data_IF_906077714887
#
_entry.id   IF_906077714887
#
_cell.length_a   1.000
_cell.length_b   1.000
_cell.length_c   1.000
_cell.angle_alpha   90.00
_cell.angle_beta   90.00
_cell.angle_gamma   90.00
#
_symmetry.space_group_name_H-M   'P 1'
#
loop_
_entity.id
_entity.type
_entity.pdbx_description
1 polymer ?
#
# COMPACT_ATOMS: atom_id res chain seq x y z
N UNK A 1 15.38 -9.46 -33.95
CA UNK A 1 15.27 -8.89 -32.94
C UNK A 1 14.26 -9.28 -31.88
N UNK A 2 14.28 -9.80 -30.82
CA UNK A 2 13.14 -10.55 -29.99
C UNK A 2 13.19 -9.03 -29.31
N UNK A 3 11.72 -8.12 -28.73
CA UNK A 3 11.98 -7.56 -28.00
C UNK A 3 11.48 -8.14 -26.50
N UNK A 4 13.11 -8.30 -26.49
CA UNK A 4 13.47 -8.26 -24.84
C UNK A 4 12.09 -7.31 -23.86
N UNK A 5 11.26 -8.10 -22.74
CA UNK A 5 10.30 -7.62 -22.54
C UNK A 5 11.62 -6.84 -21.44
N UNK A 6 10.94 -5.24 -21.07
CA UNK A 6 11.83 -4.78 -20.43
C UNK A 6 11.24 -5.10 -18.75
N UNK A 7 12.43 -5.96 -18.25
CA UNK A 7 12.70 -6.46 -17.11
C UNK A 7 12.58 -5.30 -15.92
N UNK A 8 11.20 -4.21 -16.11
CA UNK A 8 11.29 -2.84 -15.24
C UNK A 8 10.79 -3.30 -14.12
N UNK A 9 10.55 -4.28 -13.30
CA UNK A 9 10.48 -4.58 -12.10
C UNK A 9 11.48 -4.86 -10.99
N UNK A 10 12.26 -3.75 -10.94
CA UNK A 10 13.38 -3.56 -10.32
C UNK A 10 13.33 -2.46 -9.07
N UNK A 11 13.33 -3.34 -7.87
CA UNK A 11 13.19 -3.19 -6.43
C UNK A 11 12.06 -3.38 -5.71
N UNK A 12 12.30 -4.28 -4.69
CA UNK A 12 11.20 -5.56 -4.58
C UNK A 12 10.98 -5.07 -2.74
N UNK A 13 10.73 -4.28 -2.26
CA UNK A 13 10.67 -3.90 -0.73
C UNK A 13 9.45 -4.51 -0.24
N UNK A 14 9.64 -5.39 0.94
CA UNK A 14 8.68 -6.31 0.79
C UNK A 14 8.51 -5.85 2.60
N UNK A 15 7.40 -5.27 3.23
CA UNK A 15 7.01 -4.82 4.50
C UNK A 15 6.06 -5.92 4.94
N UNK A 16 6.38 -6.24 6.26
CA UNK A 16 5.34 -7.21 7.10
C UNK A 16 4.78 -6.46 8.73
N UNK A 17 3.54 -6.63 9.03
CA UNK A 17 3.03 -6.22 9.51
C UNK A 17 1.47 -6.50 9.90
N UNK A 18 0.67 -5.64 10.54
CA UNK A 18 -0.67 -6.22 10.80
C UNK A 18 -1.49 -4.64 10.32
N UNK A 19 -2.93 -5.31 9.10
CA UNK A 19 -3.59 -4.36 8.83
C UNK A 19 -5.20 -5.23 9.73
N UNK A 20 -5.79 -4.11 9.92
CA UNK A 20 -7.01 -4.35 11.01
C UNK A 20 -6.66 -5.55 11.96
N UNK A 21 -5.76 -5.79 12.65
CA UNK A 21 -5.76 -7.14 13.35
C UNK A 21 -4.85 -8.55 12.72
N UNK A 22 -5.17 -8.43 11.38
CA UNK A 22 -4.67 -9.32 10.59
C UNK A 22 -3.25 -9.38 10.42
N UNK A 23 -2.25 -10.35 9.87
CA UNK A 23 -0.99 -10.39 9.39
C UNK A 23 -0.95 -9.93 7.97
N UNK A 24 -0.02 -8.71 7.76
CA UNK A 24 -0.68 -8.13 6.40
C UNK A 24 1.04 -8.14 5.74
N UNK A 25 1.41 -8.00 4.66
CA UNK A 25 2.63 -8.47 3.84
C UNK A 25 2.18 -7.33 2.50
N UNK A 26 2.97 -6.68 2.85
CA UNK A 26 2.70 -5.81 1.08
C UNK A 26 4.54 -5.50 0.73
N UNK A 27 4.04 -5.73 -0.45
CA UNK A 27 4.79 -5.39 -1.74
C UNK A 27 5.15 -4.29 -2.25
N UNK A 28 5.82 -3.71 -2.28
CA UNK A 28 6.56 -2.11 -3.31
C UNK A 28 6.78 -2.75 -4.54
N UNK A 29 6.55 -2.07 -5.77
CA UNK A 29 7.29 -2.53 -6.93
C UNK A 29 7.29 -1.43 -7.51
N UNK A 30 8.49 -1.00 -8.44
CA UNK A 30 8.63 -0.08 -9.86
C UNK A 30 8.45 -0.54 -10.95
N UNK A 31 7.67 0.41 -12.06
CA UNK A 31 7.24 0.07 -13.80
C UNK A 31 7.06 1.44 -13.97
N UNK A 32 8.26 1.26 -14.71
CA UNK A 32 8.62 3.01 -15.54
C UNK A 32 7.41 3.06 -16.43
N UNK A 33 7.04 2.22 -17.53
CA UNK A 33 5.62 2.13 -18.44
C UNK A 33 4.78 2.68 -17.81
N UNK A 34 4.62 3.38 -16.17
CA UNK A 34 3.29 3.82 -15.58
C UNK A 34 3.29 5.27 -15.31
N UNK A 35 2.51 6.19 -15.74
CA UNK A 35 2.64 7.65 -15.35
C UNK A 35 2.65 7.61 -13.45
N UNK A 36 1.99 7.04 -12.75
CA UNK A 36 3.07 6.60 -11.14
C UNK A 36 3.78 5.43 -11.04
N UNK A 37 4.75 5.53 -11.42
CA UNK A 37 5.79 3.48 -11.80
C UNK A 37 5.48 3.29 -9.97
N UNK A 38 5.84 4.05 -9.28
CA UNK A 38 5.75 3.40 -7.83
C UNK A 38 4.64 2.89 -7.45
N UNK A 39 4.32 1.64 -6.97
CA UNK A 39 3.01 0.86 -6.57
C UNK A 39 3.27 0.01 -5.50
N UNK A 40 2.44 -0.29 -4.17
CA UNK A 40 2.52 -1.40 -3.38
C UNK A 40 0.81 -2.27 -3.45
N UNK A 41 1.36 -3.52 -3.52
CA UNK A 41 0.58 -4.37 -3.22
C UNK A 41 0.29 -4.74 -1.89
N UNK A 42 -1.06 -4.91 -1.23
CA UNK A 42 -0.84 -5.56 0.17
C UNK A 42 -1.65 -7.49 -0.15
N UNK A 43 -1.23 -8.08 0.90
CA UNK A 43 -1.81 -9.14 1.09
C UNK A 43 -3.41 -9.18 1.38
N UNK A 44 -3.87 -8.05 2.03
CA UNK A 44 -5.25 -7.84 2.36
C UNK A 44 -5.98 -7.38 0.98
N UNK A 45 -5.50 -7.40 -0.04
CA UNK A 45 -6.30 -6.77 -1.33
C UNK A 45 -5.91 -4.87 -1.35
N UNK A 46 -5.65 -4.49 -0.66
CA UNK A 46 -5.01 -2.84 -1.08
C UNK A 46 -4.02 -2.67 -1.64
N UNK A 47 -4.16 -1.81 -2.39
CA UNK A 47 -3.21 -1.03 -3.38
C UNK A 47 -3.24 -0.08 -3.61
N UNK A 48 -2.05 0.68 -3.63
CA UNK A 48 -1.72 2.41 -3.90
C UNK A 48 -0.27 2.65 -5.01
N UNK A 49 -0.79 4.03 -5.82
CA UNK A 49 0.16 4.11 -6.75
C UNK A 49 0.71 5.46 -6.53
N UNK A 50 1.88 5.97 -6.69
CA UNK A 50 2.77 7.02 -6.49
C UNK A 50 3.77 7.49 -7.61
N UNK A 51 3.91 9.01 -7.44
CA UNK A 51 4.95 9.13 -8.70
C UNK A 51 6.19 9.06 -8.42
N UNK A 52 6.21 9.11 -7.10
CA UNK A 52 7.81 9.15 -6.66
C UNK A 52 8.09 7.76 -5.64
N UNK A 53 9.23 7.38 -5.25
CA UNK A 53 9.43 6.66 -4.27
C UNK A 53 9.26 6.94 -2.50
N UNK A 54 9.34 8.17 -2.35
CA UNK A 54 9.20 8.97 -1.51
C UNK A 54 7.67 8.63 -0.70
N UNK A 55 6.78 8.35 -1.91
CA UNK A 55 5.31 8.36 -1.37
C UNK A 55 5.33 6.61 -1.01
N UNK A 56 6.02 5.68 -1.81
CA UNK A 56 5.27 4.23 -1.42
C UNK A 56 5.96 3.35 -0.23
N UNK A 57 7.04 3.89 -0.05
CA UNK A 57 7.59 3.08 1.02
C UNK A 57 7.13 3.12 2.47
N UNK A 58 6.68 4.88 2.86
CA UNK A 58 6.51 5.41 4.15
C UNK A 58 4.72 4.92 4.09
N UNK A 59 4.08 5.07 3.05
CA UNK A 59 2.69 4.46 2.86
C UNK A 59 2.50 3.07 2.90
N UNK A 60 3.46 2.32 2.51
CA UNK A 60 3.30 0.83 2.44
C UNK A 60 4.11 0.43 4.15
N UNK A 61 4.77 0.93 4.38
CA UNK A 61 5.30 0.86 5.93
C UNK A 61 3.68 1.71 6.77
N UNK A 62 3.12 2.36 6.58
CA UNK A 62 1.79 2.94 7.50
C UNK A 62 0.94 1.71 7.19
N UNK A 63 0.75 1.52 6.56
CA UNK A 63 -0.58 0.29 6.23
C UNK A 63 0.37 -0.62 7.29
N UNK A 64 1.03 -1.42 7.02
CA UNK A 64 1.25 -2.42 7.68
C UNK A 64 1.55 -2.08 9.56
N UNK A 65 1.94 -1.05 9.52
CA UNK A 65 2.08 -0.52 11.33
C UNK A 65 0.82 0.85 11.48
N UNK A 66 0.13 0.16 11.35
CA UNK A 66 -0.81 1.80 11.72
C UNK A 66 -0.76 1.97 13.30
N UNK A 67 -0.41 3.78 13.22
CA UNK A 67 -0.11 3.66 14.59
C UNK A 67 -1.34 3.73 15.73
N UNK A 68 -0.93 4.13 17.16
CA UNK A 68 -2.56 4.26 17.96
C UNK A 68 -3.69 5.31 16.97
N UNK A 69 -3.05 6.43 16.67
CA UNK A 69 -3.83 7.20 16.11
C UNK A 69 -4.30 6.91 14.77
N UNK A 70 -3.67 6.12 13.95
CA UNK A 70 -4.68 5.25 12.77
C UNK A 70 -5.65 4.79 13.46
N UNK A 71 -5.45 3.60 14.29
CA UNK A 71 -6.51 2.88 14.65
C UNK A 71 -7.68 3.63 14.99
N UNK A 72 -7.39 4.76 16.11
CA UNK A 72 -8.34 5.49 16.24
C UNK A 72 -9.36 6.38 15.18
N UNK A 73 -8.40 6.67 14.46
CA UNK A 73 -9.18 7.20 13.37
C UNK A 73 -9.74 6.43 12.34
N UNK A 74 -9.42 5.14 12.05
CA UNK A 74 -10.44 3.95 11.84
C UNK A 74 -11.32 3.70 12.92
N UNK A 75 -11.69 3.36 13.87
CA UNK A 75 -12.66 3.44 15.11
C UNK A 75 -13.47 4.39 14.56
N UNK A 76 -13.14 5.86 14.71
CA UNK A 76 -14.20 6.51 14.43
C UNK A 76 -14.65 6.87 12.92
N UNK A 77 -14.41 6.45 11.81
CA UNK A 77 -14.81 6.38 11.33
C UNK A 77 -15.59 4.90 10.71
N UNK A 78 -15.39 4.07 11.02
CA UNK A 78 -16.32 2.68 11.29
C UNK A 78 -17.63 3.92 12.42
N UNK A 79 -17.53 4.07 12.94
CA UNK A 79 -18.68 4.75 14.26
C UNK A 79 -19.13 5.49 13.23
N UNK A 80 -18.90 6.61 12.33
CA UNK A 80 -19.33 7.76 11.66
C UNK A 80 -20.49 7.26 10.50
N UNK A 81 -19.53 6.44 9.35
CA UNK A 81 -20.54 5.66 8.47
C UNK A 81 -21.44 4.00 9.09
N UNK A 82 -21.80 3.81 10.16
CA UNK A 82 -22.97 3.38 10.54
C UNK A 82 -23.40 4.19 10.83
N UNK A 83 -23.29 5.43 11.38
CA UNK A 83 -24.33 7.05 11.53
C UNK A 83 -25.25 7.50 10.22
N UNK A 84 -24.51 7.19 9.19
CA UNK A 84 -25.08 7.66 7.96
C UNK A 84 -26.11 6.49 7.41
N UNK A 85 -26.41 5.07 7.93
CA UNK A 85 -27.13 4.50 6.98
C UNK A 85 -27.88 4.13 8.08
N UNK A 86 -28.46 5.16 8.87
CA UNK A 86 -29.69 5.17 9.47
C UNK A 86 -30.77 6.39 8.96
#
# INVERSE_FOLDING_TARGET
MKPQLAETEFWVGTFHGSHDGRPAKVTATRDDTRLKPYVWTCTCGASRSFPTEDGVWPTAWRHTHPTRFDRLRSWAARLFSARTAR
#
